data_IF_900963576569
#
_entry.id   IF_900963576569
#
_cell.length_a   1.000
_cell.length_b   1.000
_cell.length_c   1.000
_cell.angle_alpha   90.00
_cell.angle_beta   90.00
_cell.angle_gamma   90.00
#
_symmetry.space_group_name_H-M   'P 1'
#
loop_
_entity.id
_entity.type
_entity.pdbx_description
1 polymer ?
#
# COMPACT_ATOMS: atom_id res chain seq x y z
N UNK A 1 6.35 -8.65 34.02
CA UNK A 1 5.17 -8.36 33.82
C UNK A 1 5.59 -7.70 32.36
N UNK A 2 5.31 -7.00 31.12
CA UNK A 2 4.97 -6.54 29.61
C UNK A 2 5.84 -6.06 29.39
N UNK A 3 6.98 -6.82 28.89
CA UNK A 3 7.85 -6.29 27.91
C UNK A 3 7.56 -5.93 26.59
N UNK A 4 6.26 -5.14 26.44
CA UNK A 4 5.88 -3.79 25.28
C UNK A 4 7.06 -3.68 24.66
N UNK A 5 8.08 -4.20 24.58
CA UNK A 5 9.12 -3.08 23.71
C UNK A 5 8.62 -3.12 22.15
N UNK A 6 7.83 -1.82 22.43
CA UNK A 6 7.93 -1.16 21.11
C UNK A 6 9.02 -1.25 19.97
N UNK A 7 9.52 -2.08 19.38
CA UNK A 7 10.83 -2.17 18.46
C UNK A 7 10.07 -1.63 17.68
N UNK A 8 10.84 -0.48 17.12
CA UNK A 8 10.74 0.35 15.94
C UNK A 8 9.86 -0.39 14.92
N UNK A 9 10.73 -1.55 14.79
CA UNK A 9 9.43 -2.27 13.41
C UNK A 9 7.99 -2.23 13.85
N UNK A 10 7.87 -3.20 15.00
CA UNK A 10 6.24 -3.35 15.35
C UNK A 10 5.70 -1.55 15.12
N UNK A 11 6.20 -0.55 15.20
CA UNK A 11 5.11 0.88 15.24
C UNK A 11 5.44 1.39 13.94
N UNK A 12 6.34 0.44 13.01
CA UNK A 12 6.33 1.34 11.65
C UNK A 12 5.21 0.45 10.80
N UNK A 13 5.00 -1.27 11.35
CA UNK A 13 4.38 -1.98 10.95
C UNK A 13 2.94 -1.47 11.39
N UNK A 14 2.46 -1.08 12.32
CA UNK A 14 1.61 -0.85 13.05
C UNK A 14 0.75 0.61 12.06
N UNK A 15 1.92 1.24 11.82
CA UNK A 15 1.23 2.73 11.06
C UNK A 15 1.62 2.40 9.46
N UNK A 16 1.95 1.19 8.94
CA UNK A 16 1.29 0.82 7.43
C UNK A 16 0.21 0.03 7.44
N UNK A 17 -0.36 -0.54 8.64
CA UNK A 17 -1.66 -1.26 8.57
C UNK A 17 -2.78 -0.03 8.93
N UNK A 18 -2.36 0.81 9.74
CA UNK A 18 -3.21 2.22 9.82
C UNK A 18 -3.63 2.82 8.19
N UNK A 19 -2.20 2.95 7.90
CA UNK A 19 -2.22 3.76 6.10
C UNK A 19 -2.88 3.09 5.21
N UNK A 20 -2.72 1.20 5.28
CA UNK A 20 -3.65 0.81 3.99
C UNK A 20 -5.04 1.25 4.40
N UNK A 21 -5.28 1.13 5.59
CA UNK A 21 -6.99 1.04 6.06
C UNK A 21 -7.61 2.43 5.91
N UNK A 22 -6.58 3.57 5.69
CA UNK A 22 -7.43 4.68 5.70
C UNK A 22 -7.22 4.69 4.46
N UNK A 23 -5.86 4.69 3.50
CA UNK A 23 -6.31 4.59 1.77
C UNK A 23 -7.59 3.69 1.36
N UNK A 24 -8.04 2.64 2.19
CA UNK A 24 -9.34 1.70 1.51
C UNK A 24 -10.58 2.68 1.49
N UNK A 25 -10.29 3.64 3.04
CA UNK A 25 -11.12 4.30 2.86
C UNK A 25 -11.58 5.36 1.80
N UNK A 26 -10.68 6.16 1.51
CA UNK A 26 -9.94 7.45 1.09
C UNK A 26 -10.57 6.93 -0.77
N UNK A 27 -10.13 5.64 -1.02
CA UNK A 27 -10.50 5.03 -2.39
C UNK A 27 -11.57 4.67 -2.79
N UNK A 28 -12.95 4.59 -1.65
CA UNK A 28 -13.95 4.35 -1.70
C UNK A 28 -14.97 5.66 -1.69
N UNK A 29 -14.01 6.29 -0.83
CA UNK A 29 -15.13 7.96 -0.99
C UNK A 29 -14.36 8.61 -2.31
N UNK A 30 -13.46 8.18 -3.09
CA UNK A 30 -13.10 9.24 -4.55
C UNK A 30 -13.95 7.91 -5.63
N UNK A 31 -14.18 6.64 -5.01
CA UNK A 31 -14.71 6.01 -6.05
C UNK A 31 -17.02 6.42 -6.18
N UNK A 32 -16.82 6.38 -4.87
CA UNK A 32 -18.28 6.82 -4.80
C UNK A 32 -18.38 8.38 -5.32
N UNK A 33 -17.35 9.40 -5.25
CA UNK A 33 -17.11 10.83 -5.88
C UNK A 33 -17.30 10.91 -7.41
N UNK A 34 -17.21 9.40 -7.83
CA UNK A 34 -16.27 9.23 -9.08
C UNK A 34 -15.38 10.30 -9.66
N UNK A 35 -14.48 10.55 -8.21
CA UNK A 35 -12.79 11.13 -8.41
C UNK A 35 -12.36 9.73 -9.09
N UNK A 36 -12.49 9.81 -10.30
CA UNK A 36 -11.35 8.31 -11.15
C UNK A 36 -10.02 9.11 -10.77
N UNK A 37 -9.49 9.63 -10.73
CA UNK A 37 -8.11 10.63 -10.40
C UNK A 37 -7.67 10.15 -9.48
N UNK A 38 -8.47 10.85 -7.74
CA UNK A 38 -8.17 10.55 -6.54
C UNK A 38 -8.24 9.02 -6.66
N UNK A 39 -9.24 8.38 -7.06
CA UNK A 39 -9.18 6.88 -6.21
C UNK A 39 -7.99 5.71 -6.78
N UNK A 40 -7.12 6.32 -8.51
CA UNK A 40 -6.18 5.88 -8.92
C UNK A 40 -5.14 6.12 -8.39
N UNK A 41 -4.55 7.82 -7.71
CA UNK A 41 -3.58 7.91 -6.80
C UNK A 41 -3.70 7.46 -5.25
N UNK A 42 -4.69 7.18 -4.88
CA UNK A 42 -4.79 6.62 -3.84
C UNK A 42 -4.59 5.34 -3.61
N UNK A 43 -5.15 4.33 -4.52
CA UNK A 43 -4.63 3.21 -5.03
C UNK A 43 -3.24 2.91 -5.44
N UNK A 44 -2.53 3.65 -5.90
CA UNK A 44 -0.88 3.87 -6.24
C UNK A 44 -0.16 3.58 -4.68
N UNK A 45 -0.78 4.49 -3.87
CA UNK A 45 -0.07 4.69 -2.22
C UNK A 45 -0.45 3.69 -1.54
N UNK A 46 -1.64 3.06 -2.16
CA UNK A 46 -1.95 1.73 -1.12
C UNK A 46 -1.11 0.84 -1.44
N UNK A 47 -0.68 0.21 -2.67
CA UNK A 47 0.14 -0.96 -3.12
C UNK A 47 1.17 -0.37 -2.99
N UNK A 48 1.53 0.80 -2.50
CA UNK A 48 3.17 1.20 -1.70
C UNK A 48 3.24 0.52 -0.10
N UNK A 49 2.58 1.33 0.07
CA UNK A 49 2.23 0.66 1.37
C UNK A 49 2.21 -0.49 2.11
N UNK A 50 1.56 -1.30 1.16
CA UNK A 50 1.02 -2.74 1.40
C UNK A 50 2.46 -3.63 1.15
N UNK A 51 3.37 -3.27 -0.28
CA UNK A 51 4.35 -3.24 -0.74
C UNK A 51 5.71 -3.35 0.24
N UNK A 52 5.36 -1.92 1.14
CA UNK A 52 6.77 -1.48 2.48
C UNK A 52 6.05 -2.76 3.88
N UNK A 53 4.80 -3.04 3.59
CA UNK A 53 4.40 -3.93 4.98
C UNK A 53 5.10 -4.98 5.11
N UNK A 54 5.11 -5.84 3.43
CA UNK A 54 5.53 -7.45 2.92
C UNK A 54 7.26 -7.10 3.18
N UNK A 55 7.62 -5.99 2.66
CA UNK A 55 8.66 -6.20 3.03
C UNK A 55 8.88 -5.73 4.26
N UNK A 56 8.56 -5.60 5.49
CA UNK A 56 8.89 -5.55 6.63
C UNK A 56 8.39 -7.38 7.46
N UNK A 57 7.27 -7.67 6.90
CA UNK A 57 6.73 -8.99 6.72
C UNK A 57 8.05 -10.21 6.61
N UNK A 58 8.69 -9.86 5.27
CA UNK A 58 9.97 -11.01 4.78
C UNK A 58 10.79 -10.66 6.08
N UNK A 59 11.42 -10.06 6.27
CA UNK A 59 12.27 -9.55 6.98
C UNK A 59 11.93 -10.56 8.63
N UNK A 60 10.64 -10.34 9.17
CA UNK A 60 10.48 -10.49 10.24
C UNK A 60 10.20 -11.99 10.32
N UNK A 61 9.29 -12.57 9.54
CA UNK A 61 9.04 -14.19 8.94
C UNK A 61 9.59 -14.80 8.30
N UNK A 62 11.12 -15.35 8.21
CA UNK A 62 12.34 -15.87 7.50
C UNK A 62 11.69 -17.17 6.80
N UNK A 63 10.79 -17.68 7.66
CA UNK A 63 10.37 -18.89 7.28
C UNK A 63 9.67 -18.74 5.78
N UNK A 64 8.74 -17.75 6.11
CA UNK A 64 7.47 -16.85 4.82
C UNK A 64 8.19 -16.45 4.37
N UNK A 65 9.71 -15.98 3.94
CA UNK A 65 10.02 -14.69 2.81
C UNK A 65 9.82 -14.79 1.45
N UNK A 66 9.66 -16.32 1.02
CA UNK A 66 9.36 -15.75 -0.80
C UNK A 66 8.35 -15.67 -0.60
N UNK A 67 7.07 -16.41 0.26
CA UNK A 67 6.12 -15.56 -0.22
C UNK A 67 5.70 -13.93 0.32
N UNK A 68 6.21 -13.27 1.64
CA UNK A 68 5.85 -12.01 1.01
C UNK A 68 7.25 -11.03 0.20
N UNK A 69 8.07 -11.61 -0.20
CA UNK A 69 8.70 -10.74 -1.27
C UNK A 69 7.90 -11.10 -2.74
N UNK A 70 7.08 -12.56 -2.83
CA UNK A 70 6.11 -12.29 -3.72
C UNK A 70 4.94 -11.25 -4.03
N UNK A 71 4.42 -11.55 -3.00
CA UNK A 71 3.64 -10.29 -2.24
C UNK A 71 3.69 -9.15 -2.53
N UNK A 72 4.87 -8.73 -2.37
CA UNK A 72 5.58 -7.44 -2.36
C UNK A 72 5.72 -6.73 -3.97
N UNK A 73 6.13 -8.02 -5.00
CA UNK A 73 6.35 -7.39 -5.97
C UNK A 73 5.36 -7.40 -6.48
N UNK A 74 4.19 -8.00 -6.79
CA UNK A 74 2.84 -7.98 -6.77
C UNK A 74 2.03 -6.64 -6.87
N UNK A 75 2.61 -6.08 -5.70
CA UNK A 75 2.04 -4.72 -5.13
C UNK A 75 3.16 -3.55 -5.79
N UNK A 76 4.33 -3.67 -6.01
CA UNK A 76 4.84 -2.83 -6.99
C UNK A 76 4.33 -2.67 -8.27
N UNK A 77 4.29 -3.82 -8.67
CA UNK A 77 3.58 -3.96 -10.20
C UNK A 77 2.31 -3.04 -10.09
N UNK A 78 1.04 -3.36 -9.01
CA UNK A 78 -0.23 -2.73 -9.40
C UNK A 78 0.19 -1.06 -8.40
N UNK A 79 0.80 -1.11 -7.84
CA UNK A 79 1.27 0.42 -7.77
C UNK A 79 1.85 0.92 -9.34
N UNK A 80 2.74 0.54 -9.84
CA UNK A 80 2.71 1.04 -11.13
C UNK A 80 2.09 1.14 -12.53
N UNK A 81 1.06 0.13 -12.33
CA UNK A 81 -0.24 -0.15 -13.15
C UNK A 81 -0.75 1.07 -12.82
N UNK A 82 -1.22 1.44 -11.53
CA UNK A 82 -2.53 2.64 -11.15
C UNK A 82 -1.66 3.99 -11.28
N UNK A 83 0.16 3.96 -11.86
CA UNK A 83 0.74 5.22 -11.98
C UNK A 83 -0.02 5.55 -13.38
N UNK A 84 0.36 4.51 -14.55
CA UNK A 84 -0.08 4.64 -15.26
C UNK A 84 -1.23 5.19 -15.81
N UNK A 85 -2.35 4.21 -15.61
CA UNK A 85 -3.47 4.50 -15.78
C UNK A 85 -4.15 5.94 -14.99
N UNK A 86 -3.64 6.43 -13.80
CA UNK A 86 -3.45 8.25 -13.67
C UNK A 86 -2.98 9.14 -14.60
N UNK A 87 -1.53 9.09 -15.25
CA UNK A 87 -1.13 9.57 -15.99
C UNK A 87 -1.93 9.38 -17.71
N UNK A 88 -2.89 8.73 -17.63
CA UNK A 88 -3.62 8.53 -18.64
C UNK A 88 -4.81 9.42 -19.15
N UNK A 89 -5.49 9.57 -17.05
CA UNK A 89 -6.12 9.84 -17.07
C UNK A 89 -6.14 11.57 -17.12
N UNK A 90 -5.02 12.04 -16.69
CA UNK A 90 -4.53 13.10 -16.28
C UNK A 90 -4.40 14.12 -17.51
N UNK A 91 -3.52 13.18 -18.68
CA UNK A 91 -3.49 13.67 -20.19
C UNK A 91 -4.27 13.70 -20.92
N UNK A 92 -5.43 12.86 -20.88
CA UNK A 92 -6.71 13.41 -20.89
C UNK A 92 -7.39 14.75 -21.37
N UNK A 93 -6.72 15.09 -20.10
CA UNK A 93 -7.72 16.15 -19.94
C UNK A 93 -7.11 17.84 -20.21
N UNK A 94 -6.07 17.20 -21.58
CA UNK A 94 -5.71 18.62 -22.37
C UNK A 94 -6.48 18.67 -23.44
#
# INVERSE_FOLDING_TARGET
MNYAETTPLSKCRAALIEESHRLELEIKADECGNDHAGARRHRARYHIAMAELHALSAYLHRGMRGEFEWARRDHLQLAQQCRGELAQVEGQRV
#
